data_IF_084429713055
#
_entry.id   IF_084429713055
#
_cell.length_a   1.000
_cell.length_b   1.000
_cell.length_c   1.000
_cell.angle_alpha   90.00
_cell.angle_beta   90.00
_cell.angle_gamma   90.00
#
_symmetry.space_group_name_H-M   'P 1'
#
loop_
_entity.id
_entity.type
_entity.pdbx_description
1 polymer ?
#
# COMPACT_ATOMS: atom_id res chain seq x y z
N UNK A 1 17.68 -15.11 -3.79
CA UNK A 1 16.82 -14.02 -3.26
C UNK A 1 15.85 -13.28 -4.57
N UNK A 2 14.97 -13.92 -4.94
CA UNK A 2 14.17 -13.24 -6.68
C UNK A 2 14.06 -11.85 -6.41
N UNK A 3 13.84 -10.87 -7.05
CA UNK A 3 13.68 -9.77 -7.77
C UNK A 3 12.58 -8.98 -6.88
N UNK A 4 11.48 -9.90 -6.83
CA UNK A 4 9.84 -9.57 -6.11
C UNK A 4 9.93 -9.52 -4.52
N UNK A 5 11.14 -10.87 -4.08
CA UNK A 5 11.25 -11.03 -3.08
C UNK A 5 11.82 -9.47 -1.84
N UNK A 6 12.62 -8.82 -3.11
CA UNK A 6 14.01 -7.59 -2.63
C UNK A 6 12.09 -6.09 -2.64
N UNK A 7 11.84 -6.56 -3.31
CA UNK A 7 10.50 -5.41 -3.83
C UNK A 7 9.72 -5.21 -2.16
N UNK A 8 9.15 -6.75 -2.24
CA UNK A 8 8.36 -6.75 -0.98
C UNK A 8 8.57 -6.55 0.38
N UNK A 9 10.18 -6.85 0.86
CA UNK A 9 10.81 -6.63 1.84
C UNK A 9 11.12 -5.41 2.20
N UNK A 10 11.60 -4.51 1.14
CA UNK A 10 11.81 -2.91 0.81
C UNK A 10 10.49 -2.31 1.73
N UNK A 11 9.50 -2.43 0.81
CA UNK A 11 7.90 -1.74 1.26
C UNK A 11 7.48 -2.43 2.67
N UNK A 12 7.60 -3.05 2.61
CA UNK A 12 7.61 -3.75 4.23
C UNK A 12 8.56 -3.09 5.31
N UNK A 13 9.45 -2.73 5.41
CA UNK A 13 10.34 -2.34 6.17
C UNK A 13 9.97 -0.73 5.87
N UNK A 14 9.79 -0.35 4.99
CA UNK A 14 9.32 1.49 4.91
C UNK A 14 7.90 1.28 5.53
N UNK A 15 6.96 0.46 5.22
CA UNK A 15 5.34 0.99 5.79
C UNK A 15 5.76 0.72 7.71
N UNK A 16 6.47 -0.04 7.89
CA UNK A 16 6.64 -0.57 9.54
C UNK A 16 7.27 0.60 9.91
N UNK A 17 7.87 1.62 9.52
CA UNK A 17 8.84 2.70 10.06
C UNK A 17 7.63 4.10 10.13
N UNK A 18 6.73 4.01 8.88
CA UNK A 18 6.03 5.04 8.56
C UNK A 18 4.26 4.72 8.86
N UNK A 19 3.97 3.56 9.98
CA UNK A 19 2.99 3.27 10.10
C UNK A 19 2.64 2.57 10.98
N UNK A 20 3.50 3.09 12.26
CA UNK A 20 3.75 2.51 13.80
C UNK A 20 2.91 2.46 14.28
N UNK A 21 1.42 3.21 14.37
CA UNK A 21 0.45 2.84 15.50
C UNK A 21 -0.79 2.30 14.32
N UNK A 22 -0.24 1.33 13.08
CA UNK A 22 -0.77 0.56 12.66
C UNK A 22 -0.81 -0.99 12.59
N UNK A 23 -1.85 -1.85 13.05
CA UNK A 23 -2.09 -2.96 13.65
C UNK A 23 -1.31 -4.01 12.33
N UNK A 24 -0.60 -5.08 12.67
CA UNK A 24 0.75 -5.54 12.02
C UNK A 24 -0.25 -6.44 11.03
N UNK A 25 -1.65 -7.13 11.47
CA UNK A 25 -2.22 -7.66 10.07
C UNK A 25 -2.66 -7.04 9.48
N UNK A 26 -2.94 -5.48 9.58
CA UNK A 26 -3.01 -4.29 8.40
C UNK A 26 -2.40 -4.03 7.96
N UNK A 27 -0.67 -3.51 8.70
CA UNK A 27 0.14 -3.12 7.81
C UNK A 27 1.09 -4.11 6.63
N UNK A 28 0.84 -5.37 7.30
CA UNK A 28 1.07 -6.57 6.25
C UNK A 28 0.13 -6.49 5.06
N UNK A 29 -0.97 -6.30 5.00
CA UNK A 29 -1.70 -6.34 4.18
C UNK A 29 -1.93 -5.25 2.87
N UNK A 30 -1.12 -4.16 3.74
CA UNK A 30 -1.31 -2.54 3.13
C UNK A 30 0.03 -3.38 2.30
N UNK A 31 0.84 -4.05 2.98
CA UNK A 31 2.02 -4.08 1.84
C UNK A 31 2.20 -5.00 0.63
N UNK A 32 1.38 -6.13 1.03
CA UNK A 32 0.90 -7.42 -0.44
C UNK A 32 0.55 -6.11 -1.52
N UNK A 33 -0.48 -5.33 -1.09
CA UNK A 33 -1.24 -4.99 -1.98
C UNK A 33 -0.41 -3.61 -2.64
N UNK A 34 0.53 -3.33 -2.05
CA UNK A 34 1.38 -1.78 -2.28
C UNK A 34 2.95 -2.94 -3.44
N UNK A 35 3.03 -3.79 -2.81
CA UNK A 35 4.34 -4.87 -3.75
C UNK A 35 3.20 -5.19 -5.18
N UNK A 36 2.04 -5.62 -5.27
CA UNK A 36 1.62 -6.14 -6.22
C UNK A 36 1.27 -5.28 -7.12
N UNK A 37 0.75 -3.99 -6.54
CA UNK A 37 0.54 -3.04 -7.52
C UNK A 37 2.03 -2.17 -8.39
N UNK A 38 2.93 -2.24 -7.32
CA UNK A 38 4.38 -2.04 -7.84
C UNK A 38 5.05 -2.76 -9.19
N UNK A 39 4.80 -4.30 -8.54
CA UNK A 39 5.06 -5.80 -9.47
C UNK A 39 4.54 -5.81 -10.46
N UNK A 40 2.86 -5.51 -10.39
CA UNK A 40 1.93 -5.86 -11.25
C UNK A 40 1.73 -4.73 -12.56
N UNK A 41 1.98 -3.44 -11.74
CA UNK A 41 0.82 -2.29 -12.33
C UNK A 41 -0.20 -2.19 -12.51
N UNK A 42 -0.88 -3.07 -11.55
CA UNK A 42 -2.24 -3.23 -12.07
C UNK A 42 -2.85 -3.41 -10.12
N UNK A 43 -3.94 -2.34 -9.96
CA UNK A 43 -4.67 -2.09 -8.78
C UNK A 43 -5.86 -3.11 -8.75
N UNK A 44 -6.33 -4.21 -9.60
CA UNK A 44 -7.52 -4.95 -9.60
C UNK A 44 -7.10 -6.10 -8.68
N UNK A 45 -7.73 -6.46 -7.18
CA UNK A 45 -7.27 -7.37 -5.95
C UNK A 45 -6.85 -8.36 -6.37
N UNK A 46 -7.68 -9.13 -7.66
CA UNK A 46 -7.43 -10.52 -8.60
C UNK A 46 -5.97 -10.34 -8.73
N UNK A 47 -5.35 -9.46 -9.70
CA UNK A 47 -4.42 -9.32 -10.37
C UNK A 47 -2.76 -9.20 -9.20
N UNK A 48 -3.21 -7.98 -8.62
CA UNK A 48 -2.42 -8.44 -7.23
C UNK A 48 -1.98 -9.37 -6.53
N UNK A 49 -2.70 -10.54 -6.67
CA UNK A 49 -2.93 -11.94 -5.81
C UNK A 49 -2.18 -12.28 -6.39
N UNK A 50 -1.92 -12.23 -8.01
CA UNK A 50 -0.95 -13.24 -8.61
C UNK A 50 0.60 -12.63 -8.60
N UNK A 51 0.40 -11.58 -8.18
CA UNK A 51 2.25 -10.70 -8.36
C UNK A 51 3.26 -10.74 -6.67
N UNK A 52 2.31 -10.93 -6.10
CA UNK A 52 2.81 -10.98 -4.64
C UNK A 52 3.87 -12.06 -4.01
N UNK A 53 5.12 -12.33 -3.76
CA UNK A 53 5.72 -13.29 -3.49
C UNK A 53 5.73 -13.43 -1.95
N UNK A 54 4.14 -14.52 -1.61
CA UNK A 54 3.71 -14.66 -0.46
C UNK A 54 3.07 -15.83 -0.70
N UNK A 55 3.55 -16.91 0.61
CA UNK A 55 3.58 -18.52 0.36
C UNK A 55 1.90 -18.59 0.24
N UNK A 56 0.81 -17.95 0.75
CA UNK A 56 -0.51 -18.34 0.41
C UNK A 56 -0.98 -18.41 -1.02
N UNK A 57 -2.12 -19.17 -0.89
CA UNK A 57 -2.94 -19.25 -2.50
C UNK A 57 -3.06 -18.22 -3.19
N UNK A 58 -3.21 -17.70 -4.15
CA UNK A 58 -3.92 -16.29 -5.15
C UNK A 58 -5.29 -16.00 -4.40
N UNK A 59 -6.50 -16.66 -4.57
CA UNK A 59 -7.94 -16.67 -4.31
C UNK A 59 -7.37 -16.46 -2.54
N UNK A 60 -6.76 -16.95 -1.66
CA UNK A 60 -7.09 -16.30 -0.20
C UNK A 60 -6.54 -14.92 -0.18
N UNK A 61 -5.00 -14.89 -0.80
CA UNK A 61 -4.50 -12.54 -0.61
C UNK A 61 -5.80 -12.20 -1.07
N UNK A 62 -6.25 -12.67 -2.19
CA UNK A 62 -7.42 -11.68 -3.25
C UNK A 62 -8.97 -11.44 -1.60
N UNK A 63 -9.07 -12.99 -1.03
CA UNK A 63 -10.16 -12.34 0.38
C UNK A 63 -9.66 -12.03 0.81
N UNK A 64 -8.23 -11.70 1.18
CA UNK A 64 -7.54 -11.16 2.61
C UNK A 64 -8.16 -9.53 2.29
N UNK A 65 -7.11 -9.08 1.16
CA UNK A 65 -7.44 -7.36 0.39
C UNK A 65 -8.99 -7.64 0.46
N UNK A 66 -9.88 -8.16 0.28
CA UNK A 66 -11.77 -7.81 -0.26
C UNK A 66 -11.93 -7.49 1.20
N UNK A 67 -11.93 -8.40 2.04
CA UNK A 67 -11.91 -8.19 3.73
C UNK A 67 -11.25 -6.94 4.19
N UNK A 68 -9.81 -6.65 4.22
CA UNK A 68 -9.02 -5.12 4.24
C UNK A 68 -9.49 -3.82 3.87
N UNK A 69 -10.31 -4.20 2.26
CA UNK A 69 -11.15 -3.15 1.93
C UNK A 69 -11.94 -2.50 2.32
N UNK A 70 -12.72 -3.61 2.81
CA UNK A 70 -14.46 -3.58 3.82
C UNK A 70 -14.21 -3.19 4.85
N UNK A 71 -12.67 -3.16 5.63
CA UNK A 71 -12.89 -2.74 6.90
C UNK A 71 -12.39 -1.47 7.85
N UNK A 72 -13.66 -1.02 8.07
CA UNK A 72 -13.67 0.18 8.69
C UNK A 72 -12.65 0.76 9.80
N UNK A 73 -12.89 -0.07 10.33
CA UNK A 73 -11.15 -0.12 11.58
C UNK A 73 -10.01 0.58 10.79
N UNK A 74 -9.47 0.97 9.97
CA UNK A 74 -8.25 0.97 9.08
C UNK A 74 -8.50 2.77 8.97
N UNK A 75 -7.90 3.18 9.47
CA UNK A 75 -8.42 5.02 9.78
C UNK A 75 -7.29 5.52 8.23
N UNK A 76 -7.65 5.32 7.55
CA UNK A 76 -7.33 5.96 5.98
C UNK A 76 -5.98 7.13 6.47
N UNK A 77 -6.79 8.26 6.18
CA UNK A 77 -6.34 9.38 6.79
C UNK A 77 -4.97 9.54 7.73
N UNK A 78 -4.99 8.72 8.86
CA UNK A 78 -4.46 8.64 10.00
C UNK A 78 -3.09 7.96 9.06
N UNK A 79 -3.45 6.80 8.44
CA UNK A 79 -2.17 5.58 7.66
C UNK A 79 -1.44 6.37 6.47
N UNK A 80 -2.46 7.41 5.92
CA UNK A 80 -1.60 8.00 4.99
C UNK A 80 -1.14 9.32 5.09
N UNK A 81 -1.14 10.18 6.30
CA UNK A 81 -0.58 11.62 6.99
C UNK A 81 1.03 11.65 6.68
N UNK A 82 1.70 10.18 7.45
CA UNK A 82 3.05 10.23 7.36
C UNK A 82 3.59 10.52 5.92
N UNK A 83 3.04 9.90 5.22
CA UNK A 83 3.63 9.86 3.38
C UNK A 83 3.47 11.24 2.79
N UNK A 84 2.20 12.17 3.34
CA UNK A 84 1.91 13.39 2.90
C UNK A 84 3.10 14.19 3.10
N UNK A 85 3.03 13.87 4.99
CA UNK A 85 4.25 15.10 5.54
C UNK A 85 5.79 14.91 4.83
N UNK A 86 6.00 13.54 4.63
CA UNK A 86 7.15 13.18 4.01
C UNK A 86 7.62 14.02 2.78
N UNK A 87 6.60 13.88 1.47
CA UNK A 87 6.31 14.23 0.76
C UNK A 87 6.46 16.46 0.57
N UNK A 88 5.73 16.16 1.31
CA UNK A 88 6.16 18.42 1.84
C UNK A 88 7.23 18.71 2.27
N UNK A 89 8.12 18.23 3.55
CA UNK A 89 8.86 17.97 4.09
C UNK A 89 9.82 17.78 2.89
N UNK A 90 10.12 17.34 1.92
CA UNK A 90 11.24 16.96 0.91
C UNK A 90 10.83 17.77 -0.21
N UNK A 91 9.71 18.50 -0.73
CA UNK A 91 9.94 19.59 -1.62
C UNK A 91 9.75 21.22 -0.76
N UNK A 92 9.81 21.18 0.43
CA UNK A 92 9.26 22.22 1.04
C UNK A 92 10.17 23.41 0.67
N UNK A 93 11.37 23.31 -0.06
CA UNK A 93 12.02 24.51 -0.57
C UNK A 93 12.07 24.80 -1.96
N UNK A 94 10.48 24.13 -2.30
CA UNK A 94 10.64 24.22 -4.35
C UNK A 94 9.19 24.73 -4.18
N UNK A 95 8.84 25.60 -4.97
CA UNK A 95 7.72 25.65 -5.70
C UNK A 95 6.69 24.88 -5.86
N UNK A 96 5.55 24.17 -5.03
CA UNK A 96 4.56 23.28 -4.87
C UNK A 96 3.36 23.80 -6.00
N UNK A 97 2.81 22.72 -7.09
CA UNK A 97 1.36 23.37 -7.40
C UNK A 97 0.54 22.68 -6.83
N UNK A 98 -0.52 22.33 -6.23
CA UNK A 98 -1.41 21.89 -6.42
C UNK A 98 -2.15 21.82 -7.39
N UNK A 99 -2.85 20.44 -8.27
CA UNK A 99 -3.81 20.15 -8.61
C UNK A 99 -4.79 19.28 -7.94
N UNK A 100 -6.09 19.66 -8.07
CA UNK A 100 -7.33 18.97 -7.54
C UNK A 100 -7.72 18.86 -8.93
N UNK A 101 -8.67 17.55 -8.75
CA UNK A 101 -9.30 17.43 -10.02
C UNK A 101 -10.25 16.18 -9.15
N UNK A 102 -11.82 16.38 -9.84
CA UNK A 102 -12.87 15.81 -8.96
C UNK A 102 -12.88 14.62 -9.71
N UNK A 103 -12.49 13.09 -9.36
CA UNK A 103 -12.82 11.94 -10.11
C UNK A 103 -13.80 11.49 -9.37
N UNK A 104 -14.92 11.30 -10.14
CA UNK A 104 -16.26 10.15 -10.00
C UNK A 104 -15.41 8.21 -9.76
N UNK A 105 -15.94 7.78 -8.58
CA UNK A 105 -15.52 6.50 -8.80
C UNK A 105 -16.98 5.72 -8.77
N UNK A 106 -17.09 4.82 -10.29
CA UNK A 106 -18.25 4.16 -10.66
C UNK A 106 -18.29 2.89 -10.04
#
# INVERSE_FOLDING_TARGET
>A
MTNKRKVYTKIMQKLKKMMPQTPQNQMVTTAIMVAGIVLGRKAQLSAISLEVPHPAKPASLEKRMQRFVKNDRFEVAANYLPFAELILTHLADKPLLLAIDGSNVG
#
